data_IF_831441995742
#
_entry.id   IF_831441995742
#
_cell.length_a   1.000
_cell.length_b   1.000
_cell.length_c   1.000
_cell.angle_alpha   90.00
_cell.angle_beta   90.00
_cell.angle_gamma   90.00
#
_symmetry.space_group_name_H-M   'P 1'
#
loop_
_entity.id
_entity.type
_entity.pdbx_description
1 polymer ?
#
# COMPACT_ATOMS: atom_id res chain seq x y z
N UNK A 1 -49.14 11.87 -34.49
CA UNK A 1 -49.95 10.52 -33.91
C UNK A 1 -48.67 9.40 -34.21
N UNK A 2 -48.24 9.41 -35.46
CA UNK A 2 -47.53 8.24 -35.29
C UNK A 2 -45.93 8.38 -35.73
N UNK A 3 -45.58 10.05 -35.61
CA UNK A 3 -44.52 10.13 -35.32
C UNK A 3 -44.32 10.65 -33.61
N UNK A 4 -45.05 10.57 -32.33
CA UNK A 4 -44.88 11.37 -31.69
C UNK A 4 -44.66 9.89 -31.47
N UNK A 5 -45.18 8.55 -31.27
CA UNK A 5 -45.36 7.31 -30.66
C UNK A 5 -43.49 6.85 -31.43
N UNK A 6 -43.22 7.35 -32.22
CA UNK A 6 -41.70 6.84 -32.34
C UNK A 6 -40.80 7.69 -32.03
N UNK A 7 -41.06 8.82 -31.73
CA UNK A 7 -39.77 9.75 -30.47
C UNK A 7 -39.94 9.17 -29.39
N UNK A 8 -41.20 8.74 -28.77
CA UNK A 8 -41.37 7.91 -27.52
C UNK A 8 -40.63 7.18 -26.97
N UNK A 9 -40.66 6.30 -28.26
CA UNK A 9 -40.01 4.68 -28.35
C UNK A 9 -38.33 4.90 -29.11
N UNK A 10 -37.74 5.71 -28.96
CA UNK A 10 -36.68 5.98 -29.78
C UNK A 10 -35.99 6.65 -28.22
N UNK A 11 -36.42 7.77 -27.58
CA UNK A 11 -36.13 8.47 -26.31
C UNK A 11 -36.02 7.68 -25.54
N UNK A 12 -37.03 6.29 -24.87
CA UNK A 12 -36.67 5.64 -24.42
C UNK A 12 -35.73 4.21 -24.44
N UNK A 13 -35.40 4.36 -26.10
CA UNK A 13 -34.33 3.16 -26.36
C UNK A 13 -33.21 3.64 -26.06
N UNK A 14 -33.04 5.20 -26.30
CA UNK A 14 -31.66 5.52 -26.23
C UNK A 14 -31.28 6.58 -25.21
N UNK A 15 -32.16 6.29 -24.30
CA UNK A 15 -31.68 7.11 -22.76
C UNK A 15 -30.72 6.89 -21.94
N UNK A 16 -29.98 5.69 -22.23
CA UNK A 16 -28.92 5.49 -21.42
C UNK A 16 -27.49 6.00 -22.33
N UNK A 17 -27.41 6.48 -23.53
CA UNK A 17 -26.65 7.05 -24.00
C UNK A 17 -26.32 8.68 -24.25
N UNK A 18 -25.40 9.46 -23.83
CA UNK A 18 -25.52 10.65 -24.55
C UNK A 18 -25.10 10.91 -25.58
N UNK A 19 -26.06 11.30 -26.66
CA UNK A 19 -26.23 11.64 -27.52
C UNK A 19 -25.76 13.74 -27.39
N UNK A 20 -24.50 14.01 -28.21
CA UNK A 20 -24.45 15.52 -28.29
C UNK A 20 -25.80 16.20 -29.28
N UNK A 21 -26.34 17.21 -29.06
CA UNK A 21 -27.39 17.97 -30.08
C UNK A 21 -27.08 17.70 -31.44
N UNK A 22 -25.79 17.83 -31.78
CA UNK A 22 -25.23 17.66 -33.07
C UNK A 22 -25.73 16.10 -33.85
N UNK A 23 -25.70 15.26 -33.43
CA UNK A 23 -26.09 13.63 -33.87
C UNK A 23 -27.37 13.61 -33.83
N UNK A 24 -27.98 14.35 -33.01
CA UNK A 24 -29.68 14.09 -33.30
C UNK A 24 -30.35 15.12 -34.55
N UNK A 25 -29.50 16.54 -34.65
CA UNK A 25 -29.98 16.84 -36.03
C UNK A 25 -29.29 16.37 -37.53
N UNK A 26 -28.17 15.21 -37.43
CA UNK A 26 -27.88 14.65 -37.97
C UNK A 26 -28.68 13.83 -38.68
N UNK A 27 -29.43 12.52 -37.91
CA UNK A 27 -30.20 12.23 -37.92
C UNK A 27 -31.56 12.61 -38.43
N UNK A 28 -31.87 13.41 -37.69
CA UNK A 28 -33.03 14.32 -38.11
C UNK A 28 -32.71 14.70 -39.58
N UNK A 29 -32.23 15.05 -40.28
CA UNK A 29 -31.81 15.87 -41.92
C UNK A 29 -31.43 14.76 -42.58
N UNK A 30 -30.75 13.00 -42.08
CA UNK A 30 -31.02 12.39 -42.93
C UNK A 30 -32.41 11.38 -43.49
N UNK A 31 -33.44 12.05 -42.47
CA UNK A 31 -34.64 11.43 -42.61
C UNK A 31 -35.21 12.60 -43.14
N UNK A 32 -35.16 13.61 -43.76
CA UNK A 32 -36.21 14.73 -44.11
C UNK A 32 -35.60 14.88 -45.65
N UNK A 33 -34.84 14.38 -46.69
CA UNK A 33 -34.75 14.21 -47.97
C UNK A 33 -36.02 14.14 -48.30
N UNK A 34 -37.15 14.91 -49.00
CA UNK A 34 -38.28 14.57 -50.00
C UNK A 34 -37.81 13.65 -51.34
N UNK A 35 -38.27 12.53 -51.51
CA UNK A 35 -38.08 11.90 -53.02
C UNK A 35 -38.23 12.59 -54.13
N UNK A 36 -37.63 12.28 -55.17
CA UNK A 36 -38.06 11.99 -56.63
C UNK A 36 -38.82 10.84 -56.60
N UNK A 37 -39.59 10.90 -57.97
CA UNK A 37 -40.93 9.82 -58.70
C UNK A 37 -39.94 9.53 -59.48
N UNK A 38 -39.93 7.85 -59.38
CA UNK A 38 -39.16 6.99 -60.02
C UNK A 38 -40.06 6.24 -61.32
N UNK A 39 -39.42 6.46 -62.57
CA UNK A 39 -40.30 6.33 -63.46
C UNK A 39 -39.68 4.31 -63.54
N UNK A 40 -41.00 3.91 -64.04
CA UNK A 40 -40.91 1.66 -64.45
C UNK A 40 -39.79 1.76 -65.12
N UNK A 41 -38.76 2.41 -65.44
CA UNK A 41 -37.76 1.91 -66.32
C UNK A 41 -36.42 1.72 -65.98
N UNK A 42 -36.15 2.19 -64.46
CA UNK A 42 -34.60 1.99 -63.84
C UNK A 42 -34.86 1.32 -62.75
N UNK A 43 -35.38 0.34 -62.66
CA UNK A 43 -35.78 -0.49 -61.52
C UNK A 43 -34.30 -1.60 -61.62
N UNK A 44 -33.32 -1.73 -62.45
CA UNK A 44 -32.17 -2.59 -62.44
C UNK A 44 -30.74 -1.26 -61.51
N UNK A 45 -30.93 -0.30 -61.61
CA UNK A 45 -30.16 0.41 -61.02
C UNK A 45 -30.12 0.39 -59.02
N UNK A 46 -31.47 1.02 -59.42
CA UNK A 46 -31.75 0.78 -57.54
C UNK A 46 -31.59 -0.58 -56.70
N UNK A 47 -31.54 -1.42 -57.63
CA UNK A 47 -31.09 -2.78 -56.79
C UNK A 47 -29.79 -2.82 -56.96
N UNK A 48 -28.85 -2.47 -57.34
CA UNK A 48 -27.42 -1.81 -57.63
C UNK A 48 -27.07 -1.26 -55.95
N UNK A 49 -27.80 -0.08 -56.11
CA UNK A 49 -27.18 0.41 -54.91
C UNK A 49 -28.16 0.02 -53.52
N UNK A 50 -29.39 -0.44 -53.25
CA UNK A 50 -29.86 -1.46 -52.11
C UNK A 50 -29.28 -2.75 -51.94
N UNK A 51 -28.20 -3.48 -52.70
CA UNK A 51 -27.46 -4.70 -52.39
C UNK A 51 -25.97 -4.22 -52.39
N UNK A 52 -25.33 -2.99 -51.78
CA UNK A 52 -24.46 -2.66 -51.14
C UNK A 52 -24.15 -3.34 -50.15
N UNK A 53 -25.32 -3.10 -49.10
CA UNK A 53 -25.36 -3.75 -47.91
C UNK A 53 -25.25 -5.17 -47.65
N UNK A 54 -24.45 -5.77 -47.18
CA UNK A 54 -24.11 -7.26 -46.98
C UNK A 54 -22.60 -8.06 -47.47
N UNK A 55 -21.73 -7.07 -47.85
CA UNK A 55 -20.12 -8.06 -47.29
C UNK A 55 -19.99 -7.33 -46.42
N UNK A 56 -20.59 -6.94 -45.26
CA UNK A 56 -20.25 -7.07 -44.05
C UNK A 56 -18.89 -7.67 -43.48
N UNK A 57 -18.09 -8.08 -44.24
CA UNK A 57 -17.05 -8.85 -42.80
C UNK A 57 -17.07 -8.76 -41.65
N UNK A 58 -17.97 -9.11 -40.51
CA UNK A 58 -18.02 -8.66 -39.10
C UNK A 58 -16.26 -8.71 -38.79
N UNK A 59 -16.03 -7.52 -39.17
CA UNK A 59 -14.79 -7.38 -38.26
C UNK A 59 -15.37 -6.64 -36.88
N UNK A 60 -15.39 -7.72 -35.74
CA UNK A 60 -15.95 -7.69 -34.35
C UNK A 60 -15.05 -6.31 -34.14
N UNK A 61 -15.46 -4.79 -33.89
CA UNK A 61 -15.11 -4.04 -32.79
C UNK A 61 -14.59 -4.56 -31.88
N UNK A 62 -13.48 -4.79 -31.46
CA UNK A 62 -12.85 -5.11 -30.45
C UNK A 62 -13.05 -3.90 -29.66
N UNK A 63 -13.40 -4.46 -28.26
CA UNK A 63 -14.00 -3.56 -27.21
C UNK A 63 -12.85 -3.41 -26.59
N UNK A 64 -12.48 -2.45 -25.52
CA UNK A 64 -11.62 -2.11 -24.78
C UNK A 64 -12.19 -3.38 -23.54
N UNK A 65 -12.75 -3.31 -23.68
CA UNK A 65 -12.60 -4.89 -21.88
C UNK A 65 -12.32 -6.51 -22.98
N UNK A 66 -12.61 -6.38 -24.40
CA UNK A 66 -11.42 -7.14 -25.18
C UNK A 66 -9.57 -7.35 -24.78
N UNK A 67 -9.24 -6.26 -25.19
CA UNK A 67 -8.19 -5.58 -25.24
C UNK A 67 -7.72 -5.82 -23.79
N UNK A 68 -8.50 -5.33 -22.55
CA UNK A 68 -7.98 -5.81 -21.41
C UNK A 68 -7.88 -7.58 -21.05
N UNK A 69 -9.02 -8.13 -21.43
CA UNK A 69 -9.09 -9.28 -21.30
C UNK A 69 -7.64 -10.05 -21.98
N UNK A 70 -7.31 -9.68 -23.13
CA UNK A 70 -5.98 -10.09 -23.89
C UNK A 70 -4.70 -9.99 -23.23
N UNK A 71 -4.92 -8.69 -22.73
CA UNK A 71 -3.97 -8.60 -21.55
C UNK A 71 -3.79 -8.96 -20.31
N UNK A 72 -4.50 -9.30 -19.74
CA UNK A 72 -4.55 -9.92 -18.38
C UNK A 72 -4.41 -11.61 -18.80
N UNK A 73 -4.27 -12.17 -19.92
CA UNK A 73 -4.38 -13.95 -20.32
C UNK A 73 -2.78 -13.71 -20.99
N UNK A 74 -2.23 -12.47 -21.19
CA UNK A 74 -1.01 -12.89 -21.57
C UNK A 74 0.00 -12.07 -20.89
N UNK A 75 -0.18 -11.63 -19.53
CA UNK A 75 0.43 -11.04 -18.30
C UNK A 75 0.61 -12.53 -17.24
N UNK A 76 -0.61 -13.15 -17.31
CA UNK A 76 -0.83 -14.63 -16.86
C UNK A 76 0.71 -15.58 -17.36
N UNK A 77 0.33 -15.34 -18.37
CA UNK A 77 1.19 -16.53 -19.53
C UNK A 77 2.73 -16.11 -19.38
N UNK A 78 2.96 -14.96 -19.39
CA UNK A 78 4.04 -14.06 -20.38
C UNK A 78 4.91 -13.04 -18.72
N UNK A 79 4.76 -12.61 -17.92
CA UNK A 79 5.06 -11.63 -17.07
C UNK A 79 4.67 -10.53 -17.66
N UNK A 80 5.77 -9.40 -17.27
CA UNK A 80 5.52 -8.12 -17.22
C UNK A 80 5.78 -8.10 -18.78
N UNK A 81 5.28 -6.50 -19.42
CA UNK A 81 5.18 -6.09 -21.26
C UNK A 81 6.67 -6.34 -21.70
N UNK A 82 7.71 -6.37 -21.15
CA UNK A 82 8.98 -6.53 -21.91
C UNK A 82 9.24 -7.28 -22.37
N UNK A 83 8.54 -8.70 -21.68
CA UNK A 83 8.96 -9.86 -22.29
C UNK A 83 7.64 -10.28 -23.15
N UNK A 84 6.79 -9.94 -23.83
CA UNK A 84 5.48 -9.90 -24.51
C UNK A 84 6.53 -9.83 -25.87
N UNK A 85 5.84 -11.19 -26.93
CA UNK A 85 6.32 -10.92 -28.29
C UNK A 85 6.32 -9.81 -28.95
N UNK A 86 6.92 -9.41 -29.77
CA UNK A 86 6.73 -8.47 -30.59
C UNK A 86 5.23 -8.06 -31.12
N UNK A 87 4.98 -9.27 -31.69
CA UNK A 87 3.60 -9.83 -32.33
C UNK A 87 2.01 -8.70 -31.86
N UNK A 88 2.51 -9.72 -30.40
CA UNK A 88 1.40 -9.44 -29.09
C UNK A 88 1.26 -7.65 -28.66
N UNK A 89 2.82 -6.93 -28.43
CA UNK A 89 2.73 -5.56 -28.50
C UNK A 89 1.96 -4.86 -29.75
N UNK A 90 2.65 -5.23 -31.23
CA UNK A 90 2.24 -4.65 -32.22
C UNK A 90 0.10 -5.18 -32.20
N UNK A 91 -0.32 -6.11 -31.93
CA UNK A 91 -1.53 -6.08 -31.91
C UNK A 91 -2.46 -5.02 -30.40
N UNK A 92 -1.62 -5.09 -29.84
CA UNK A 92 -2.68 -3.96 -27.98
C UNK A 92 -2.56 -2.52 -28.80
N UNK A 93 -1.17 -2.14 -29.51
CA UNK A 93 -1.60 -0.95 -30.26
C UNK A 93 -2.24 -0.58 -31.21
N UNK A 94 -2.35 -1.88 -32.23
CA UNK A 94 -3.44 -1.61 -32.99
C UNK A 94 -4.94 -1.49 -33.07
N UNK A 95 -5.11 -2.56 -31.67
CA UNK A 95 -6.72 -2.79 -30.90
C UNK A 95 -7.05 -0.96 -30.40
N UNK A 96 -6.14 -0.89 -29.52
CA UNK A 96 -6.10 1.09 -28.92
C UNK A 96 -6.20 2.20 -30.47
N UNK A 97 -5.48 2.09 -31.25
CA UNK A 97 -6.13 2.81 -32.59
C UNK A 97 -7.46 2.82 -33.14
N UNK A 98 -7.20 1.32 -33.61
CA UNK A 98 -8.49 0.42 -34.04
C UNK A 98 -10.15 1.51 -33.16
N UNK A 99 -10.00 1.28 -31.52
CA UNK A 99 -10.73 2.09 -30.94
C UNK A 99 -10.91 3.49 -30.22
N UNK A 100 -9.76 4.45 -31.31
CA UNK A 100 -9.72 6.03 -31.33
C UNK A 100 -8.84 5.96 -29.70
N UNK A 101 -8.57 5.49 -28.58
CA UNK A 101 -8.16 5.63 -27.89
C UNK A 101 -6.01 5.90 -28.20
N UNK A 102 -5.43 5.69 -29.18
CA UNK A 102 -4.00 6.40 -29.55
C UNK A 102 -4.64 6.65 -31.21
N UNK A 103 -3.76 7.71 -31.40
CA UNK A 103 -3.80 7.97 -32.80
C UNK A 103 -3.29 7.58 -33.92
N UNK A 104 -3.92 7.53 -35.10
CA UNK A 104 -3.93 6.99 -36.39
C UNK A 104 -2.83 7.35 -37.11
N UNK A 105 -1.51 7.48 -36.54
CA UNK A 105 -0.40 7.94 -37.23
C UNK A 105 0.32 7.38 -38.33
N UNK A 106 0.70 7.26 -39.46
CA UNK A 106 1.43 6.81 -40.95
C UNK A 106 2.63 5.72 -39.89
N UNK A 107 3.43 5.96 -38.83
CA UNK A 107 4.09 5.41 -38.37
C UNK A 107 3.29 4.14 -37.63
N UNK A 108 2.08 4.15 -37.36
CA UNK A 108 1.88 3.21 -36.63
C UNK A 108 0.40 2.44 -37.50
N UNK A 109 0.53 2.86 -39.09
CA UNK A 109 0.06 1.57 -40.24
C UNK A 109 0.91 1.02 -40.12
N UNK A 110 2.73 0.95 -40.14
CA UNK A 110 3.56 0.11 -40.30
C UNK A 110 3.54 -1.05 -39.72
N UNK A 111 3.05 -1.52 -38.32
CA UNK A 111 2.61 -1.91 -37.93
C UNK A 111 1.45 -3.55 -38.10
N UNK A 112 0.78 -3.08 -39.42
CA UNK A 112 0.08 -3.98 -40.11
C UNK A 112 0.89 -4.21 -41.26
N UNK A 113 2.64 -3.60 -41.73
CA UNK A 113 2.80 -4.42 -42.69
C UNK A 113 3.55 -5.42 -42.60
N UNK A 114 3.69 -5.96 -43.70
CA UNK A 114 4.52 -7.43 -43.65
C UNK A 114 6.29 -7.14 -43.62
N UNK A 115 6.65 -6.04 -44.27
CA UNK A 115 7.71 -5.69 -44.22
C UNK A 115 8.67 -4.71 -43.21
N UNK A 116 7.96 -4.92 -42.13
CA UNK A 116 8.00 -4.39 -40.91
C UNK A 116 8.87 -5.95 -40.00
N UNK A 117 10.39 -5.94 -39.59
CA UNK A 117 10.73 -6.80 -38.72
C UNK A 117 10.33 -6.38 -37.66
N UNK A 118 10.42 -7.72 -36.62
CA UNK A 118 9.90 -7.57 -35.30
C UNK A 118 10.60 -6.87 -34.51
N UNK A 119 11.93 -6.45 -34.74
CA UNK A 119 12.50 -5.57 -33.83
C UNK A 119 12.20 -3.81 -33.81
N UNK A 120 11.81 -3.39 -35.06
CA UNK A 120 11.22 -2.14 -35.60
C UNK A 120 9.76 -2.23 -34.89
N UNK A 121 8.85 -3.09 -35.03
CA UNK A 121 7.66 -3.46 -34.70
C UNK A 121 7.77 -3.31 -33.43
N UNK A 122 8.41 -3.98 -32.52
CA UNK A 122 8.54 -3.38 -31.00
C UNK A 122 9.29 -2.10 -30.55
N UNK A 123 9.89 -2.03 -31.21
CA UNK A 123 10.26 -0.26 -30.75
C UNK A 123 9.08 1.02 -31.40
N UNK A 124 8.22 0.32 -32.82
CA UNK A 124 7.25 1.38 -32.42
C UNK A 124 5.99 1.13 -31.58
N UNK A 125 5.70 0.00 -31.24
CA UNK A 125 4.89 -0.68 -30.43
C UNK A 125 5.20 0.19 -28.56
N UNK A 126 6.06 0.01 -28.18
CA UNK A 126 6.80 0.19 -26.90
C UNK A 126 6.63 1.96 -27.20
N UNK A 127 7.29 2.87 -27.88
CA UNK A 127 6.76 3.95 -28.40
C UNK A 127 5.50 5.01 -28.05
N UNK A 128 4.58 4.02 -28.95
CA UNK A 128 3.43 4.28 -28.45
C UNK A 128 2.40 4.02 -27.61
N UNK A 129 2.82 2.56 -26.89
CA UNK A 129 2.48 2.65 -25.20
C UNK A 129 2.92 3.96 -24.41
N UNK A 130 4.34 3.74 -24.88
CA UNK A 130 4.82 4.76 -23.31
C UNK A 130 4.16 5.86 -23.72
N UNK A 131 3.89 6.75 -24.90
CA UNK A 131 3.14 7.80 -25.43
C UNK A 131 2.02 7.70 -24.57
N UNK A 132 1.44 6.61 -24.55
CA UNK A 132 -0.35 6.26 -24.00
C UNK A 132 -0.33 6.09 -22.63
N UNK A 133 0.47 5.73 -22.12
CA UNK A 133 0.49 5.93 -20.52
C UNK A 133 1.28 6.82 -19.52
N UNK A 134 2.47 7.77 -20.27
CA UNK A 134 2.40 8.50 -20.29
C UNK A 134 3.83 8.45 -18.95
N UNK A 135 4.32 7.42 -19.25
CA UNK A 135 5.49 6.84 -18.52
C UNK A 135 6.17 5.79 -19.62
N UNK A 136 7.52 5.04 -19.41
CA UNK A 136 8.09 3.88 -19.76
C UNK A 136 7.39 2.85 -20.30
N UNK A 137 7.39 2.22 -21.00
CA UNK A 137 6.77 1.21 -21.81
C UNK A 137 7.25 -0.32 -20.91
N UNK A 138 7.96 0.15 -19.86
CA UNK A 138 7.84 -1.24 -19.14
C UNK A 138 6.94 -0.84 -17.71
N UNK A 139 6.53 0.12 -17.28
CA UNK A 139 5.39 0.15 -16.74
C UNK A 139 3.87 -0.35 -17.20
N UNK A 140 3.94 -0.94 -18.47
CA UNK A 140 2.73 -0.89 -19.08
C UNK A 140 2.37 -2.59 -18.33
N UNK A 141 1.21 -2.05 -18.09
CA UNK A 141 0.54 -3.77 -17.37
C UNK A 141 -0.91 -3.64 -17.85
N UNK A 142 -1.86 -4.32 -17.56
CA UNK A 142 -3.72 -4.16 -17.85
C UNK A 142 -3.85 -3.27 -17.33
N UNK A 143 -3.38 -2.87 -15.58
CA UNK A 143 -4.05 -1.61 -14.82
C UNK A 143 -3.84 -0.02 -15.84
N UNK A 144 -2.36 0.04 -15.92
CA UNK A 144 -2.06 0.82 -16.70
C UNK A 144 -2.46 1.25 -17.73
N UNK A 145 -2.60 0.27 -18.70
CA UNK A 145 -3.50 0.57 -20.09
C UNK A 145 -4.96 0.55 -19.91
N UNK A 146 -5.51 -0.22 -19.06
CA UNK A 146 -7.21 0.36 -18.81
C UNK A 146 -7.10 1.56 -18.16
N UNK A 147 -6.16 2.43 -17.28
CA UNK A 147 -6.39 3.97 -16.46
C UNK A 147 -6.04 4.44 -17.43
N UNK A 148 -4.93 4.76 -18.22
CA UNK A 148 -5.00 5.08 -19.54
C UNK A 148 -6.13 5.81 -20.21
N UNK A 149 -6.81 4.51 -20.58
CA UNK A 149 -8.40 4.72 -21.25
C UNK A 149 -9.65 5.19 -20.72
N UNK A 150 -9.78 4.82 -19.47
CA UNK A 150 -10.51 5.18 -18.67
C UNK A 150 -10.92 6.45 -17.39
N UNK A 151 -9.35 6.70 -16.99
CA UNK A 151 -9.15 7.37 -16.04
C UNK A 151 -8.74 6.14 -14.59
N UNK A 152 -8.24 6.79 -13.60
CA UNK A 152 -7.87 6.27 -12.16
C UNK A 152 -9.22 5.33 -12.03
N UNK A 153 -8.65 4.01 -11.59
CA UNK A 153 -9.53 2.97 -11.00
C UNK A 153 -10.48 3.28 -10.17
N UNK A 154 -9.76 4.03 -9.42
CA UNK A 154 -11.11 4.54 -8.47
C UNK A 154 -12.18 5.62 -9.29
N UNK A 155 -12.27 6.12 -10.13
CA UNK A 155 -13.40 6.92 -10.94
C UNK A 155 -13.96 5.99 -11.63
N UNK A 156 -14.36 4.63 -11.66
CA UNK A 156 -14.12 3.71 -12.65
C UNK A 156 -15.86 3.44 -12.44
N UNK A 157 -16.55 2.61 -13.12
CA UNK A 157 -18.04 2.61 -12.73
C UNK A 157 -17.92 1.38 -11.66
N UNK A 158 -19.32 1.11 -10.72
CA UNK A 158 -19.32 -0.23 -10.09
C UNK A 158 -19.32 -1.75 -11.21
N UNK A 159 -19.65 -1.22 -12.25
CA UNK A 159 -19.50 -2.06 -12.93
C UNK A 159 -18.36 -2.34 -14.02
N UNK A 160 -17.43 -1.53 -14.20
CA UNK A 160 -16.31 -2.06 -14.78
C UNK A 160 -15.09 -1.92 -13.76
N UNK A 161 -15.48 -1.29 -12.09
CA UNK A 161 -14.75 -2.38 -11.18
C UNK A 161 -14.98 -4.29 -11.08
N UNK A 162 -16.35 -4.41 -10.83
CA UNK A 162 -17.00 -5.38 -11.24
C UNK A 162 -16.01 -6.29 -11.85
N UNK A 163 -16.78 -5.84 -13.64
CA UNK A 163 -15.79 -6.76 -14.57
C UNK A 163 -14.20 -7.02 -14.41
N UNK A 164 -13.50 -5.70 -13.58
CA UNK A 164 -11.96 -6.12 -13.13
C UNK A 164 -11.89 -7.39 -12.66
N UNK A 165 -12.72 -7.85 -11.12
CA UNK A 165 -12.25 -8.61 -10.12
C UNK A 165 -12.70 -9.81 -10.77
N UNK A 166 -13.81 -9.82 -11.80
CA UNK A 166 -14.22 -11.48 -12.67
C UNK A 166 -13.33 -11.46 -14.01
N UNK A 167 -12.47 -10.82 -14.22
CA UNK A 167 -11.88 -10.94 -15.26
C UNK A 167 -10.31 -11.63 -14.61
N UNK A 168 -9.91 -10.71 -13.51
CA UNK A 168 -8.77 -11.56 -13.19
C UNK A 168 -9.28 -12.76 -11.83
N UNK A 169 -10.55 -13.12 -11.62
CA UNK A 169 -11.12 -14.49 -11.37
C UNK A 169 -10.33 -15.53 -12.29
N UNK A 170 -10.98 -14.81 -13.80
CA UNK A 170 -11.34 -16.06 -14.99
C UNK A 170 -9.88 -16.16 -15.24
N UNK A 171 -8.69 -15.57 -15.38
CA UNK A 171 -7.50 -15.56 -15.46
C UNK A 171 -6.65 -16.36 -14.20
N UNK A 172 -6.85 -16.70 -13.23
CA UNK A 172 -6.48 -17.79 -12.52
C UNK A 172 -5.40 -16.58 -11.31
N UNK A 173 -5.80 -15.38 -11.45
CA UNK A 173 -5.04 -14.32 -10.26
C UNK A 173 -5.58 -15.05 -8.55
N UNK A 174 -5.07 -15.19 -8.33
CA UNK A 174 -5.43 -15.60 -6.55
C UNK A 174 -6.13 -14.13 -6.07
N UNK A 175 -7.14 -14.13 -5.41
CA UNK A 175 -7.95 -13.19 -5.16
C UNK A 175 -8.24 -13.58 -3.49
N UNK A 176 -7.32 -14.20 -2.82
CA UNK A 176 -7.52 -14.28 -1.46
C UNK A 176 -6.94 -13.23 -0.73
N UNK A 177 -7.88 -12.41 0.16
CA UNK A 177 -7.00 -11.43 0.87
C UNK A 177 -6.60 -9.92 -0.43
N UNK A 178 -7.62 -9.75 -1.64
CA UNK A 178 -7.57 -9.08 -2.07
C UNK A 178 -9.20 -8.79 -2.06
N UNK A 179 -9.44 -7.16 -2.61
CA UNK A 179 -10.50 -6.52 -2.89
C UNK A 179 -11.57 -7.40 -4.04
N UNK A 180 -12.45 -7.83 -3.70
CA UNK A 180 -13.63 -8.16 -4.51
C UNK A 180 -15.11 -7.26 -5.04
N UNK A 181 -14.45 -6.32 -6.05
CA UNK A 181 -15.76 -5.64 -6.67
C UNK A 181 -16.69 -6.56 -7.03
N UNK A 182 -17.70 -5.89 -6.73
CA UNK A 182 -19.39 -6.90 -7.92
C UNK A 182 -20.15 -5.58 -7.78
N UNK A 183 -20.90 -5.96 -8.29
CA UNK A 183 -22.04 -5.00 -9.00
C UNK A 183 -23.08 -4.91 -8.27
N UNK A 184 -23.63 -3.71 -7.96
CA UNK A 184 -24.66 -3.44 -7.09
C UNK A 184 -25.92 -3.48 -7.35
N UNK A 185 -26.47 -5.03 -6.54
CA UNK A 185 -27.99 -5.72 -6.90
C UNK A 185 -28.95 -4.64 -6.61
N UNK A 186 -30.00 -4.72 -7.19
CA UNK A 186 -31.01 -3.34 -6.95
C UNK A 186 -31.45 -3.54 -5.69
N UNK A 187 -30.71 -3.09 -4.38
CA UNK A 187 -31.28 -2.57 -3.12
C UNK A 187 -31.93 -1.18 -3.04
N UNK A 188 -32.54 -0.82 -1.79
CA UNK A 188 -33.23 0.41 -1.24
C UNK A 188 -31.97 1.34 -1.38
N UNK A 189 -30.89 1.21 -0.81
CA UNK A 189 -29.88 2.14 -1.16
C UNK A 189 -28.76 2.49 -2.23
N UNK A 190 -29.00 3.34 -2.71
CA UNK A 190 -28.34 3.89 -3.93
C UNK A 190 -26.60 3.81 -3.50
N UNK A 191 -26.00 4.45 -4.58
CA UNK A 191 -24.45 5.06 -4.38
C UNK A 191 -24.74 6.23 -3.65
N UNK A 192 -25.63 7.51 -3.91
CA UNK A 192 -25.71 8.74 -3.73
C UNK A 192 -26.37 8.49 -2.00
N UNK A 193 -27.32 7.46 -1.51
CA UNK A 193 -27.55 7.13 -0.36
C UNK A 193 -26.47 6.85 0.74
N UNK A 194 -25.94 5.62 0.20
CA UNK A 194 -24.80 5.41 0.81
C UNK A 194 -24.09 6.89 1.08
N UNK A 195 -23.59 7.63 -0.35
CA UNK A 195 -22.93 8.65 0.07
C UNK A 195 -23.37 9.78 1.82
N UNK A 196 -24.64 9.80 1.54
CA UNK A 196 -25.02 11.01 1.98
C UNK A 196 -25.20 10.46 3.61
N UNK A 197 -25.35 8.78 4.06
CA UNK A 197 -25.58 8.21 4.82
C UNK A 197 -23.55 8.25 6.07
N UNK A 198 -23.04 7.95 4.76
CA UNK A 198 -21.61 8.62 5.16
C UNK A 198 -20.98 9.29 6.04
N UNK A 199 -21.83 10.94 5.27
CA UNK A 199 -21.26 12.21 5.24
C UNK A 199 -22.02 12.41 6.55
N UNK A 200 -23.25 11.91 7.05
CA UNK A 200 -23.89 12.66 8.22
C UNK A 200 -23.66 11.58 8.77
N UNK A 201 -23.27 10.44 8.98
CA UNK A 201 -22.50 9.81 10.23
C UNK A 201 -20.85 10.59 10.79
N UNK A 202 -20.03 11.30 9.72
CA UNK A 202 -18.97 11.48 9.65
C UNK A 202 -19.35 13.38 10.39
N UNK A 203 -20.38 13.99 10.27
CA UNK A 203 -21.10 15.03 10.31
C UNK A 203 -21.16 14.43 12.06
N UNK A 204 -22.07 14.00 12.07
CA UNK A 204 -22.86 13.69 13.37
C UNK A 204 -21.75 13.13 14.71
N UNK A 205 -20.88 12.01 14.48
CA UNK A 205 -19.41 11.68 15.57
C UNK A 205 -18.73 12.83 15.42
N UNK A 206 -17.94 13.00 14.44
CA UNK A 206 -17.08 14.77 14.71
C UNK A 206 -17.08 15.85 14.95
N UNK A 207 -18.56 16.20 14.45
CA UNK A 207 -18.86 17.24 14.58
C UNK A 207 -18.71 18.45 13.82
N UNK A 208 -18.34 17.92 12.74
CA UNK A 208 -17.42 18.30 11.45
C UNK A 208 -18.72 19.64 10.90
N UNK A 209 -18.05 20.60 10.41
CA UNK A 209 -18.80 21.38 9.90
C UNK A 209 -19.51 21.08 8.29
N UNK A 210 -20.66 21.02 7.95
CA UNK A 210 -21.29 20.64 6.74
C UNK A 210 -20.35 21.00 5.53
N UNK A 211 -20.16 22.38 5.56
CA UNK A 211 -19.12 23.32 4.54
C UNK A 211 -17.68 22.70 4.51
N UNK A 212 -17.24 21.87 5.64
CA UNK A 212 -15.84 21.45 5.64
C UNK A 212 -16.06 19.80 5.20
N UNK A 213 -17.08 19.19 5.21
CA UNK A 213 -17.60 17.84 4.97
C UNK A 213 -17.53 18.01 3.24
N UNK A 214 -18.40 18.83 2.66
CA UNK A 214 -18.56 18.98 1.25
C UNK A 214 -17.06 19.66 0.73
N UNK A 215 -16.33 19.52 0.92
CA UNK A 215 -14.86 19.96 0.24
C UNK A 215 -14.03 18.80 0.08
N UNK A 216 -14.29 17.71 1.08
CA UNK A 216 -13.84 16.26 1.28
C UNK A 216 -13.96 15.63 -0.54
N UNK A 217 -12.91 15.05 -0.94
CA UNK A 217 -13.22 14.02 -2.25
C UNK A 217 -13.67 13.24 -1.44
N UNK A 218 -14.59 12.06 -2.01
CA UNK A 218 -15.27 11.05 -1.87
C UNK A 218 -15.19 9.84 -2.87
N UNK A 219 -14.25 8.86 -2.57
CA UNK A 219 -14.34 7.65 -3.09
C UNK A 219 -15.03 7.11 -2.80
N UNK A 220 -15.87 5.78 -4.01
CA UNK A 220 -17.23 4.57 -3.46
C UNK A 220 -16.63 3.46 -4.62
N UNK A 221 -16.82 2.42 -4.07
CA UNK A 221 -17.18 0.85 -4.71
C UNK A 221 -17.87 0.31 -3.95
N UNK A 222 -18.16 -0.55 -4.68
CA UNK A 222 -18.97 -1.82 -4.51
C UNK A 222 -18.52 -3.18 -4.46
N UNK A 223 -17.76 -3.44 -3.23
CA UNK A 223 -17.23 -4.76 -2.89
C UNK A 223 -17.26 -5.41 -2.02
N UNK A 224 -17.11 -6.55 -1.66
CA UNK A 224 -16.84 -7.96 -0.54
C UNK A 224 -15.51 -6.97 0.35
N UNK A 225 -15.68 -6.77 1.72
CA UNK A 225 -14.56 -6.34 2.40
C UNK A 225 -13.66 -7.25 2.32
N UNK A 226 -12.31 -6.75 2.39
CA UNK A 226 -10.91 -7.85 2.28
C UNK A 226 -10.62 -8.97 3.55
N UNK A 227 -11.37 -7.75 4.59
CA UNK A 227 -11.35 -8.88 6.06
C UNK A 227 -12.66 -9.07 6.35
N UNK A 228 -13.61 -9.65 5.24
CA UNK A 228 -15.01 -10.52 5.04
C UNK A 228 -14.45 -11.97 5.53
N UNK A 229 -15.00 -12.29 6.53
CA UNK A 229 -14.95 -14.21 6.84
C UNK A 229 -14.85 -15.05 5.72
N UNK A 230 -13.92 -16.02 5.82
CA UNK A 230 -13.74 -16.84 4.67
C UNK A 230 -15.41 -17.65 4.70
N UNK A 231 -15.77 -17.38 2.85
CA UNK A 231 -16.98 -17.73 2.66
C UNK A 231 -18.41 -16.50 2.73
N UNK A 232 -17.91 -15.44 3.19
CA UNK A 232 -19.05 -14.63 3.41
C UNK A 232 -18.98 -13.87 1.71
N UNK A 233 -19.95 -13.64 1.37
CA UNK A 233 -20.21 -13.16 0.14
C UNK A 233 -21.08 -11.66 0.37
N UNK A 234 -21.36 -11.00 1.43
CA UNK A 234 -21.98 -9.55 1.70
C UNK A 234 -21.01 -8.41 1.10
N UNK A 235 -21.40 -7.98 -0.19
CA UNK A 235 -20.83 -6.89 -0.78
C UNK A 235 -21.63 -5.57 -0.16
N UNK A 236 -20.44 -4.64 0.22
CA UNK A 236 -21.23 -3.54 0.83
C UNK A 236 -20.89 -2.08 -0.35
N UNK A 237 -21.55 -0.85 0.03
CA UNK A 237 -20.95 0.67 -0.60
C UNK A 237 -20.06 0.53 0.60
N UNK A 238 -18.61 0.62 -0.34
CA UNK A 238 -17.46 1.43 0.79
C UNK A 238 -17.55 2.75 0.25
N UNK A 239 -17.49 3.45 1.10
CA UNK A 239 -17.27 5.54 0.96
C UNK A 239 -16.11 5.55 1.58
N UNK A 240 -15.36 6.42 0.98
CA UNK A 240 -13.65 6.87 1.50
C UNK A 240 -14.19 8.37 1.51
N UNK A 241 -13.84 9.44 2.55
CA UNK A 241 -13.76 10.95 2.32
C UNK A 241 -12.25 10.86 2.83
N UNK A 242 -10.99 11.97 2.42
CA UNK A 242 -10.29 12.27 1.91
C UNK A 242 -10.44 13.82 2.25
N UNK A 243 -8.97 14.49 2.50
CA UNK A 243 -8.58 15.46 2.80
C UNK A 243 -7.57 15.92 1.51
N UNK A 244 -6.80 15.09 0.65
CA UNK A 244 -6.27 15.55 -0.42
C UNK A 244 -6.22 16.45 -1.45
N UNK A 245 -5.18 17.48 -1.37
CA UNK A 245 -5.58 18.27 -2.19
C UNK A 245 -6.70 19.41 -2.36
N UNK A 246 -7.09 19.21 -0.94
CA UNK A 246 -8.41 20.28 -0.83
C UNK A 246 -8.05 21.47 0.44
N UNK A 247 -7.07 21.94 0.67
CA UNK A 247 -6.81 23.26 1.03
C UNK A 247 -7.06 23.25 2.83
N UNK A 248 -7.72 22.02 3.39
CA UNK A 248 -8.00 21.75 4.24
C UNK A 248 -7.00 21.46 5.15
N UNK A 249 -7.04 21.86 6.42
CA UNK A 249 -5.84 21.36 7.62
C UNK A 249 -6.16 21.11 8.72
N UNK A 250 -5.51 20.85 9.46
CA UNK A 250 -5.55 19.27 10.47
C UNK A 250 -6.00 20.16 11.39
N UNK A 251 -6.56 21.34 12.13
CA UNK A 251 -7.11 22.24 12.63
C UNK A 251 -8.99 21.72 12.01
N UNK A 252 -8.93 21.59 10.62
CA UNK A 252 -10.45 21.93 10.28
C UNK A 252 -11.32 20.14 10.11
N UNK A 253 -10.06 19.04 10.53
CA UNK A 253 -10.71 18.06 10.56
C UNK A 253 -9.87 17.03 11.64
N UNK A 254 -10.17 15.83 12.36
CA UNK A 254 -9.82 14.97 13.28
C UNK A 254 -8.93 14.08 12.48
N UNK A 255 -9.13 13.74 11.34
CA UNK A 255 -8.36 12.61 10.29
C UNK A 255 -7.98 13.17 9.03
N UNK A 256 -7.12 12.22 8.12
CA UNK A 256 -6.80 13.17 6.92
C UNK A 256 -7.49 11.98 6.04
N UNK A 257 -7.95 11.08 6.69
CA UNK A 257 -8.96 9.84 5.59
C UNK A 257 -9.71 9.45 6.66
N UNK A 258 -11.14 8.57 6.16
CA UNK A 258 -11.96 7.80 6.93
C UNK A 258 -12.38 7.19 5.78
N UNK A 259 -13.07 5.66 6.30
CA UNK A 259 -13.70 5.20 5.39
C UNK A 259 -14.95 4.48 6.21
N UNK A 260 -15.64 3.86 5.20
CA UNK A 260 -16.66 2.55 5.72
C UNK A 260 -17.64 2.14 4.60
N UNK A 261 -18.32 1.32 5.11
CA UNK A 261 -18.70 0.11 4.82
C UNK A 261 -20.06 -0.07 5.05
N UNK A 262 -21.48 0.93 3.80
CA UNK A 262 -22.83 1.03 4.20
C UNK A 262 -23.07 -0.30 3.78
N UNK A 263 -24.32 -1.13 4.46
CA UNK A 263 -25.03 -2.01 3.78
C UNK A 263 -25.96 -1.55 2.88
N UNK A 264 -26.15 -2.38 2.15
CA UNK A 264 -26.86 -2.31 0.51
C UNK A 264 -28.45 -1.93 0.69
N UNK A 265 -28.91 -2.58 1.90
CA UNK A 265 -30.53 -3.03 1.96
C UNK A 265 -30.84 -2.06 3.24
N UNK A 266 -30.14 -1.90 4.25
CA UNK A 266 -30.42 -1.28 5.38
C UNK A 266 -29.76 -0.13 6.02
N UNK A 267 -28.44 0.37 4.92
CA UNK A 267 -27.89 1.60 5.07
C UNK A 267 -27.55 1.83 6.77
N UNK A 268 -27.09 0.44 7.38
CA UNK A 268 -26.12 1.00 8.71
C UNK A 268 -24.93 0.88 8.17
N UNK A 269 -24.01 0.76 9.36
CA UNK A 269 -22.35 0.57 8.81
C UNK A 269 -22.13 -0.56 9.47
N UNK A 270 -21.22 -1.08 8.52
CA UNK A 270 -20.74 -2.57 9.41
C UNK A 270 -19.85 -2.02 10.52
N UNK A 271 -19.28 -1.02 10.83
CA UNK A 271 -18.71 -0.90 11.79
C UNK A 271 -19.02 0.80 11.86
N UNK A 272 -19.86 0.67 13.78
CA UNK A 272 -19.85 2.51 14.12
C UNK A 272 -18.81 3.04 14.16
N UNK A 273 -19.05 4.58 13.77
CA UNK A 273 -17.91 5.74 13.74
C UNK A 273 -17.56 5.71 15.00
N UNK A 274 -18.56 5.52 15.94
CA UNK A 274 -18.25 5.91 17.70
C UNK A 274 -17.23 5.38 17.88
N UNK A 275 -16.57 4.29 17.32
CA UNK A 275 -15.56 2.82 17.90
C UNK A 275 -13.83 3.54 17.33
N UNK A 276 -14.47 3.99 15.70
CA UNK A 276 -13.10 4.62 15.16
C UNK A 276 -12.66 6.32 16.08
N UNK A 277 -13.89 7.02 16.49
CA UNK A 277 -13.47 8.41 17.74
C UNK A 277 -13.35 7.50 18.63
N UNK A 278 -13.44 6.73 19.31
CA UNK A 278 -12.65 6.39 20.28
C UNK A 278 -11.33 6.21 20.19
N UNK A 279 -11.05 5.22 19.23
CA UNK A 279 -9.79 5.22 18.99
C UNK A 279 -8.99 6.28 18.91
N UNK A 280 -9.54 7.26 18.20
CA UNK A 280 -8.64 8.27 17.47
C UNK A 280 -8.58 9.49 19.16
N UNK A 281 -9.97 9.21 19.99
CA UNK A 281 -9.39 9.76 21.02
C UNK A 281 -8.52 9.78 22.35
N UNK A 282 -8.45 7.89 22.40
CA UNK A 282 -7.44 7.65 23.06
C UNK A 282 -6.00 7.38 22.72
N UNK A 283 -5.91 7.58 21.20
CA UNK A 283 -4.24 8.11 20.69
C UNK A 283 -4.43 9.48 21.23
N UNK A 284 -5.22 10.28 21.00
CA UNK A 284 -4.82 11.59 21.28
C UNK A 284 -4.66 11.68 22.65
N UNK A 285 -5.06 11.16 24.08
CA UNK A 285 -5.13 11.20 25.12
C UNK A 285 -3.88 10.53 25.42
N UNK A 286 -3.21 8.97 24.63
CA UNK A 286 -2.21 8.72 25.05
C UNK A 286 -0.71 9.86 24.61
N UNK A 287 -0.80 10.51 23.43
CA UNK A 287 0.29 11.60 23.30
C UNK A 287 0.08 12.76 24.80
N UNK A 288 -0.58 12.74 24.96
CA UNK A 288 -1.47 14.35 26.12
C UNK A 288 -0.75 13.90 27.40
N UNK A 289 -0.15 12.82 27.78
CA UNK A 289 0.07 12.36 28.80
C UNK A 289 1.15 13.29 29.17
N UNK A 290 1.33 13.25 30.61
CA UNK A 290 2.76 14.00 31.06
C UNK A 290 4.01 13.46 30.61
N UNK A 291 4.18 11.81 31.06
CA UNK A 291 5.15 11.03 30.18
C UNK A 291 5.32 10.81 29.14
N UNK A 292 4.08 11.00 28.24
CA UNK A 292 4.34 11.14 26.79
C UNK A 292 4.62 12.46 26.35
N UNK A 293 4.59 13.04 27.29
CA UNK A 293 5.10 14.73 26.27
C UNK A 293 6.60 14.89 26.82
N UNK A 294 6.79 14.11 27.99
CA UNK A 294 8.32 13.79 28.68
C UNK A 294 8.79 13.15 27.44
N UNK A 295 8.54 11.92 27.17
CA UNK A 295 9.30 11.10 26.44
C UNK A 295 9.64 12.06 24.81
N UNK A 296 8.50 12.74 24.52
CA UNK A 296 8.71 13.12 23.36
C UNK A 296 9.98 14.37 23.03
N UNK A 297 9.90 15.30 24.46
CA UNK A 297 11.08 16.15 24.53
C UNK A 297 12.48 15.75 24.93
N UNK A 298 12.46 14.40 25.62
CA UNK A 298 13.44 14.18 25.45
C UNK A 298 14.27 13.28 23.96
N UNK A 299 13.12 12.51 23.36
CA UNK A 299 13.90 12.36 21.64
C UNK A 299 14.00 13.43 21.37
N UNK A 300 13.63 14.90 21.10
CA UNK A 300 13.76 15.74 20.76
C UNK A 300 15.39 16.12 21.04
N UNK A 301 15.39 16.16 22.50
CA UNK A 301 17.27 16.96 23.07
C UNK A 301 17.89 15.77 22.46
N UNK A 302 17.81 14.36 22.48
CA UNK A 302 18.73 13.46 22.00
C UNK A 302 18.81 12.91 21.20
N UNK A 303 18.23 13.53 20.35
CA UNK A 303 17.82 12.61 18.46
C UNK A 303 17.98 11.09 18.72
N UNK A 304 17.29 10.75 19.59
CA UNK A 304 17.31 8.97 19.52
C UNK A 304 17.14 8.72 18.16
N UNK A 305 17.76 7.43 18.53
CA UNK A 305 17.27 5.88 17.61
C UNK A 305 16.45 5.66 18.01
N UNK A 306 15.36 5.14 16.78
CA UNK A 306 14.15 4.94 17.58
C UNK A 306 13.98 3.57 18.80
N UNK A 307 14.93 2.99 19.27
CA UNK A 307 15.12 1.87 19.54
C UNK A 307 15.93 2.08 20.77
N UNK A 308 15.82 1.50 22.10
CA UNK A 308 16.77 2.25 23.18
C UNK A 308 17.69 1.57 23.29
N UNK A 309 17.99 0.26 23.11
CA UNK A 309 19.33 -0.53 23.10
C UNK A 309 20.53 0.28 22.00
N UNK A 310 20.13 0.94 21.09
CA UNK A 310 20.94 1.90 20.18
C UNK A 310 20.97 3.08 20.46
N UNK A 311 20.75 3.38 21.85
CA UNK A 311 20.98 5.25 22.26
C UNK A 311 22.67 5.04 22.99
N UNK A 312 23.30 6.06 22.82
CA UNK A 312 24.40 6.53 23.18
C UNK A 312 24.25 6.32 25.35
N UNK A 313 25.20 5.46 25.57
CA UNK A 313 25.73 5.84 26.70
C UNK A 313 25.27 7.29 27.88
N UNK A 314 25.20 8.36 27.52
CA UNK A 314 24.61 9.82 27.76
C UNK A 314 22.79 9.31 27.56
N UNK A 315 22.53 9.35 26.75
CA UNK A 315 20.86 9.53 26.45
C UNK A 315 20.50 8.40 27.13
N UNK A 316 20.97 6.99 27.61
CA UNK A 316 20.75 5.93 28.30
C UNK A 316 21.00 6.48 29.85
N UNK A 317 21.68 7.04 30.31
CA UNK A 317 21.80 7.70 31.61
C UNK A 317 20.49 8.82 32.01
N UNK A 318 20.62 9.71 30.99
CA UNK A 318 19.72 10.45 30.67
C UNK A 318 18.08 9.73 31.52
N UNK A 319 17.91 8.70 30.31
CA UNK A 319 16.62 8.52 30.58
C UNK A 319 16.22 7.77 31.70
N UNK A 320 17.20 7.18 32.48
CA UNK A 320 17.43 6.59 33.84
C UNK A 320 17.11 7.60 34.86
N UNK A 321 17.46 8.85 34.45
CA UNK A 321 17.17 9.77 35.82
C UNK A 321 15.97 10.81 35.09
N UNK A 322 15.21 10.62 34.26
CA UNK A 322 14.53 11.50 33.89
C UNK A 322 13.31 10.88 33.43
N UNK A 323 13.11 9.90 32.55
CA UNK A 323 12.12 9.37 32.36
C UNK A 323 11.50 8.19 32.98
N UNK A 324 12.56 6.92 32.72
CA UNK A 324 12.65 5.53 34.04
C UNK A 324 11.55 5.99 35.15
N UNK A 325 11.73 7.20 35.87
CA UNK A 325 11.04 6.67 37.26
C UNK A 325 9.33 7.79 37.15
N UNK A 326 9.18 8.53 35.61
CA UNK A 326 8.14 8.85 34.89
C UNK A 326 7.16 7.49 34.62
N UNK A 327 7.89 6.60 34.16
CA UNK A 327 7.05 5.24 33.38
C UNK A 327 6.81 4.69 34.63
N UNK A 328 8.09 4.17 35.84
CA UNK A 328 7.90 3.47 37.13
C UNK A 328 6.15 4.45 37.64
N UNK A 329 6.10 5.00 38.04
CA UNK A 329 5.15 6.05 38.56
C UNK A 329 4.10 5.35 38.06
N UNK A 330 3.69 6.11 36.75
CA UNK A 330 2.67 5.74 35.80
C UNK A 330 2.41 4.11 35.46
N UNK A 331 3.35 3.14 35.44
CA UNK A 331 2.87 1.63 35.23
C UNK A 331 2.06 1.72 36.89
N UNK A 332 2.92 1.69 37.77
CA UNK A 332 2.02 2.10 39.39
C UNK A 332 1.11 2.30 39.56
N UNK A 333 0.94 3.82 38.83
CA UNK A 333 -0.96 4.41 39.12
C UNK A 333 -1.98 3.86 38.05
N UNK A 334 -1.54 2.75 37.07
CA UNK A 334 -2.38 2.30 35.63
C UNK A 334 -1.85 1.09 35.39
N UNK A 335 -1.62 0.13 36.41
CA UNK A 335 -1.83 -1.76 36.00
C UNK A 335 -2.03 -2.07 35.01
N UNK A 336 -3.62 -1.18 34.19
CA UNK A 336 -4.28 -1.79 33.20
C UNK A 336 -3.99 -1.25 31.98
N UNK A 337 -2.57 -0.60 32.09
CA UNK A 337 -2.19 0.36 31.12
C UNK A 337 -0.61 0.69 31.06
N UNK A 338 0.01 -0.93 31.53
CA UNK A 338 1.32 -0.97 31.84
C UNK A 338 2.42 -0.75 30.39
N UNK A 339 1.62 -0.76 28.84
CA UNK A 339 2.10 -1.05 27.61
C UNK A 339 1.74 0.21 26.93
N UNK A 340 1.26 1.56 27.91
CA UNK A 340 0.70 2.67 27.43
C UNK A 340 1.62 3.54 28.04
N UNK A 341 1.75 5.17 27.68
CA UNK A 341 1.93 5.44 26.67
C UNK A 341 3.59 4.96 25.72
N UNK A 342 4.16 4.22 26.25
CA UNK A 342 5.50 4.08 26.04
C UNK A 342 5.68 2.80 25.10
N UNK A 343 6.56 2.54 24.51
CA UNK A 343 6.64 0.89 24.00
C UNK A 343 7.49 0.20 24.92
N UNK A 344 6.97 -1.23 24.82
CA UNK A 344 7.82 -2.13 25.98
C UNK A 344 8.86 -1.98 25.92
N UNK A 345 9.93 -1.55 25.54
CA UNK A 345 11.70 -1.67 25.79
C UNK A 345 11.86 -0.68 26.55
N UNK A 346 10.86 0.92 26.33
CA UNK A 346 11.38 1.98 27.30
C UNK A 346 10.85 1.72 28.97
N UNK A 347 9.36 0.46 28.68
CA UNK A 347 8.98 -0.21 30.10
C UNK A 347 9.97 -0.42 30.64
N UNK A 348 10.37 -1.93 30.00
CA UNK A 348 11.06 -2.78 30.96
C UNK A 348 12.68 -1.86 31.05
N UNK A 349 13.12 -1.35 29.93
CA UNK A 349 14.74 -0.22 30.56
C UNK A 349 13.96 0.99 31.46
N UNK A 350 12.80 1.22 31.76
CA UNK A 350 12.79 1.81 33.15
C UNK A 350 12.91 0.91 34.64
N UNK A 351 13.02 -0.46 34.46
CA UNK A 351 13.04 -1.38 35.52
C UNK A 351 14.77 -1.34 35.88
N UNK A 352 15.88 -0.80 35.32
CA UNK A 352 17.30 -0.66 34.97
C UNK A 352 17.47 0.87 35.41
N UNK A 353 18.76 1.15 36.06
CA UNK A 353 18.87 2.30 36.41
C UNK A 353 20.53 2.31 35.33
N UNK A 354 20.68 2.92 34.27
CA UNK A 354 21.76 3.93 33.84
C UNK A 354 22.69 4.27 34.21
N UNK A 355 24.23 4.53 34.05
CA UNK A 355 25.16 5.90 34.49
C UNK A 355 25.83 5.70 33.29
N UNK A 356 27.10 6.41 33.40
CA UNK A 356 28.30 7.25 33.21
C UNK A 356 29.30 6.22 33.83
N UNK A 357 30.15 5.57 33.11
CA UNK A 357 31.47 5.16 34.18
C UNK A 357 32.50 6.53 34.44
N UNK A 358 32.38 5.84 35.86
CA UNK A 358 33.45 6.77 36.36
C UNK A 358 35.03 6.49 36.82
N UNK A 359 35.56 7.15 37.52
CA UNK A 359 36.57 6.67 37.60
C UNK A 359 37.25 5.21 38.44
N UNK A 360 38.13 4.52 37.56
CA UNK A 360 37.90 3.07 38.29
C UNK A 360 37.79 1.82 37.91
N UNK A 361 36.61 2.76 36.94
CA UNK A 361 35.37 1.92 36.15
C UNK A 361 36.40 1.31 34.76
N UNK A 362 36.53 0.20 34.36
CA UNK A 362 37.36 -0.24 32.68
C UNK A 362 35.94 0.43 31.51
N UNK A 363 37.46 0.94 30.58
CA UNK A 363 36.55 1.90 29.47
C UNK A 363 35.47 0.71 28.93
N UNK A 364 34.61 1.28 27.94
CA UNK A 364 34.05 0.89 27.28
C UNK A 364 34.82 -0.07 25.70
N UNK A 365 35.92 0.65 25.55
CA UNK A 365 37.03 -0.49 24.52
C UNK A 365 37.31 -1.99 24.84
N UNK A 366 37.56 -1.65 26.07
CA UNK A 366 38.12 -2.67 26.92
C UNK A 366 36.43 -3.48 27.64
N UNK A 367 35.98 -3.27 27.87
CA UNK A 367 34.28 -3.68 27.90
C UNK A 367 34.32 -4.68 26.59
N UNK A 368 34.62 -3.94 25.33
CA UNK A 368 34.07 -4.61 24.27
C UNK A 368 35.35 -6.06 23.81
N UNK A 369 36.49 -5.62 24.26
CA UNK A 369 37.57 -6.93 24.05
C UNK A 369 37.46 -7.65 24.85
N UNK A 370 36.91 -7.19 26.15
CA UNK A 370 36.61 -8.62 27.06
C UNK A 370 35.71 -9.72 26.88
N UNK A 371 34.43 -8.71 26.59
CA UNK A 371 33.33 -9.67 26.27
C UNK A 371 33.50 -10.75 24.63
N UNK A 372 34.34 -9.97 23.62
CA UNK A 372 34.50 -10.42 22.92
C UNK A 372 35.70 -11.80 23.12
N UNK A 373 36.66 -12.01 23.81
CA UNK A 373 37.51 -13.03 24.33
C UNK A 373 36.73 -13.62 25.23
N UNK A 374 35.35 -13.41 25.80
CA UNK A 374 34.67 -14.01 26.29
C UNK A 374 33.71 -15.23 25.74
N UNK A 375 33.33 -14.55 24.55
CA UNK A 375 32.55 -14.97 23.62
C UNK A 375 32.92 -16.10 22.94
N UNK A 376 34.34 -15.93 22.19
CA UNK A 376 34.93 -16.86 21.44
C UNK A 376 35.48 -18.09 22.72
N UNK A 377 35.81 -17.80 23.78
CA UNK A 377 36.45 -18.95 24.54
C UNK A 377 35.04 -19.86 25.23
N UNK A 378 34.16 -19.47 25.69
CA UNK A 378 32.88 -19.92 25.99
C UNK A 378 32.13 -20.72 24.72
N UNK A 379 31.84 -20.40 23.31
CA UNK A 379 30.69 -20.78 22.67
C UNK A 379 32.38 -21.48 21.44
N UNK A 380 33.35 -21.12 21.46
CA UNK A 380 34.53 -22.17 20.36
C UNK A 380 33.83 -20.91 19.22
N UNK A 381 33.92 -19.34 19.05
CA UNK A 381 33.46 -19.35 17.81
C UNK A 381 34.91 -19.14 16.76
N UNK A 382 34.48 -19.32 15.61
CA UNK A 382 35.69 -18.93 13.97
C UNK A 382 35.87 -17.49 14.39
N UNK A 383 37.00 -17.75 13.38
CA UNK A 383 37.64 -16.07 13.40
C UNK A 383 36.72 -15.68 12.78
N UNK A 384 35.41 -16.09 11.78
CA UNK A 384 34.89 -15.42 10.67
C UNK A 384 33.55 -15.11 12.04
N UNK A 385 33.28 -15.55 12.71
CA UNK A 385 32.41 -15.25 13.83
C UNK A 385 32.68 -14.43 14.34
N UNK A 386 33.79 -14.34 14.97
CA UNK A 386 34.18 -13.55 15.87
C UNK A 386 34.41 -12.13 15.31
N UNK A 387 34.84 -12.35 13.65
CA UNK A 387 34.69 -11.23 12.60
C UNK A 387 33.43 -10.31 12.58
N UNK A 388 32.53 -11.31 12.42
CA UNK A 388 30.68 -10.65 12.41
C UNK A 388 30.53 -9.72 13.53
N UNK A 389 31.02 -10.46 14.69
CA UNK A 389 30.89 -9.88 15.70
C UNK A 389 31.43 -8.44 16.44
N UNK A 390 32.88 -8.43 15.85
CA UNK A 390 33.94 -7.52 16.45
C UNK A 390 34.02 -6.12 15.29
N UNK A 391 33.65 -6.53 13.84
CA UNK A 391 33.90 -5.07 13.10
C UNK A 391 32.67 -3.96 12.68
N UNK A 392 31.91 -4.03 14.30
CA UNK A 392 31.20 -3.02 14.10
C UNK A 392 30.74 -2.02 15.22
N UNK A 393 30.56 -0.88 14.85
CA UNK A 393 30.64 0.25 15.81
C UNK A 393 29.57 0.07 16.84
N UNK A 394 30.10 0.58 17.56
CA UNK A 394 29.31 0.57 19.20
C UNK A 394 27.78 1.34 18.71
N UNK A 395 26.48 0.70 19.79
CA UNK A 395 25.27 1.60 19.43
C UNK A 395 24.70 1.68 18.02
N UNK A 396 25.55 1.12 16.91
CA UNK A 396 24.89 0.23 15.96
C UNK A 396 23.95 -0.75 16.14
N UNK A 397 22.90 -1.54 15.19
CA UNK A 397 21.86 -2.36 15.56
C UNK A 397 22.66 -3.68 16.22
N UNK A 398 23.97 -4.03 15.67
CA UNK A 398 24.93 -5.14 15.70
C UNK A 398 25.36 -5.18 17.36
N UNK A 399 26.05 -3.98 17.61
CA UNK A 399 26.69 -4.28 18.75
C UNK A 399 25.92 -3.07 20.04
N UNK A 400 25.78 -3.39 20.70
CA UNK A 400 24.73 -2.50 21.88
C UNK A 400 25.79 -2.16 23.60
N UNK A 401 25.71 -1.59 24.02
CA UNK A 401 26.37 -1.18 25.11
C UNK A 401 26.02 -0.50 26.18
N UNK A 402 25.51 -1.49 27.90
CA UNK A 402 25.00 -1.02 28.68
C UNK A 402 25.95 -0.39 29.84
N UNK A 403 26.13 0.23 30.44
CA UNK A 403 26.52 0.82 31.59
C UNK A 403 25.52 0.64 33.05
N UNK A 404 25.07 -0.33 33.48
CA UNK A 404 24.14 -1.18 34.47
C UNK A 404 24.44 -0.42 35.90
N UNK A 405 23.48 0.33 36.47
CA UNK A 405 23.99 0.51 38.28
C UNK A 405 23.06 0.55 39.24
N UNK A 406 21.94 -0.61 38.68
CA UNK A 406 21.19 -0.87 39.28
C UNK A 406 21.08 -0.90 40.66
N UNK A 407 22.47 -2.08 40.90
CA UNK A 407 23.05 -2.76 41.83
C UNK A 407 24.70 -1.67 41.72
N UNK A 408 24.42 -0.05 42.55
CA UNK A 408 25.69 0.65 42.49
C UNK A 408 27.18 -0.04 43.00
N UNK A 409 27.16 -0.70 44.03
CA UNK A 409 27.98 -1.43 44.98
C UNK A 409 28.80 -2.67 43.59
N UNK A 410 27.96 -3.14 42.75
CA UNK A 410 28.42 -4.15 42.02
C UNK A 410 28.06 -3.30 40.03
N UNK A 411 27.98 -2.54 39.56
CA UNK A 411 28.06 -1.63 38.52
C UNK A 411 28.55 -2.77 37.48
N UNK A 412 27.86 -2.90 36.73
CA UNK A 412 28.14 -3.94 35.37
C UNK A 412 28.16 -3.27 33.91
N UNK A 413 29.04 -3.79 33.04
CA UNK A 413 29.10 -3.87 31.39
C UNK A 413 28.09 -4.65 31.03
N UNK A 414 26.97 -4.36 30.38
CA UNK A 414 26.72 -5.36 29.33
C UNK A 414 26.72 -5.25 28.20
N UNK A 415 26.99 -5.96 27.48
CA UNK A 415 27.67 -6.18 25.88
C UNK A 415 26.60 -6.52 25.38
N UNK A 416 25.58 -5.95 24.48
CA UNK A 416 24.91 -7.14 23.63
C UNK A 416 25.19 -6.78 22.16
N UNK A 417 25.65 -7.95 21.47
CA UNK A 417 25.76 -8.42 20.27
C UNK A 417 24.35 -9.11 19.84
N UNK A 418 23.77 -8.42 18.47
CA UNK A 418 22.87 -8.64 17.79
C UNK A 418 22.89 -9.27 16.47
N UNK A 419 22.53 -9.84 16.27
CA UNK A 419 21.92 -10.92 14.57
C UNK A 419 22.34 -9.99 13.60
N UNK A 420 23.60 -9.78 12.64
CA UNK A 420 23.48 -9.18 11.89
C UNK A 420 22.33 -9.72 10.86
N UNK A 421 21.42 -8.61 10.47
CA UNK A 421 20.89 -8.99 9.08
C UNK A 421 21.68 -8.66 7.79
N UNK A 422 21.03 -10.23 7.31
CA UNK A 422 21.59 -10.08 5.54
C UNK A 422 20.58 -8.37 4.55
N UNK A 423 20.42 -7.70 5.22
CA UNK A 423 19.60 -6.90 4.73
C UNK A 423 20.53 -5.58 4.63
N UNK A 424 21.42 -5.88 5.70
CA UNK A 424 22.64 -4.44 5.63
C UNK A 424 23.28 -3.74 4.38
N UNK A 425 23.65 -3.25 4.10
CA UNK A 425 23.93 -2.22 2.85
C UNK A 425 25.32 -2.81 2.45
N UNK A 426 26.44 -3.67 3.50
CA UNK A 426 27.77 -3.81 3.18
C UNK A 426 27.47 -4.91 2.43
N UNK A 427 27.98 -5.44 1.42
CA UNK A 427 28.09 -6.37 0.63
C UNK A 427 29.08 -8.04 1.17
N UNK A 428 30.04 -7.00 1.61
CA UNK A 428 31.15 -7.51 2.29
C UNK A 428 30.73 -8.31 3.33
N UNK A 429 29.99 -7.95 4.26
CA UNK A 429 29.63 -8.41 5.59
C UNK A 429 28.45 -9.47 5.41
N UNK A 430 27.60 -9.06 4.34
CA UNK A 430 26.84 -9.75 3.68
C UNK A 430 27.53 -11.63 3.09
N UNK A 431 28.41 -11.32 2.26
CA UNK A 431 29.10 -12.41 1.97
C UNK A 431 29.61 -13.42 3.00
N UNK A 432 30.21 -12.60 4.18
CA UNK A 432 31.08 -13.41 5.09
C UNK A 432 29.78 -14.15 6.00
N UNK A 433 28.63 -13.54 6.34
CA UNK A 433 27.64 -13.54 6.87
C UNK A 433 27.01 -15.05 6.25
N UNK A 434 26.55 -15.06 4.81
CA UNK A 434 26.26 -16.22 3.99
C UNK A 434 27.10 -17.53 4.34
N UNK A 435 28.75 -17.17 4.19
CA UNK A 435 29.21 -17.84 4.14
C UNK A 435 29.72 -18.86 5.71
N UNK A 436 29.26 -17.95 6.38
CA UNK A 436 29.51 -18.28 8.11
C UNK A 436 28.10 -19.31 8.37
N UNK A 437 26.73 -18.53 8.35
CA UNK A 437 25.76 -19.51 8.67
C UNK A 437 24.92 -19.72 7.77
N UNK A 438 24.86 -19.77 6.21
CA UNK A 438 24.22 -20.20 5.22
C UNK A 438 22.98 -19.19 5.27
N UNK A 439 21.95 -20.22 5.27
CA UNK A 439 20.31 -19.52 5.47
C UNK A 439 20.09 -19.20 6.74
N UNK A 440 20.62 -19.96 7.53
CA UNK A 440 20.27 -20.26 9.37
C UNK A 440 20.51 -19.42 9.66
N UNK A 441 19.48 -19.12 11.24
CA UNK A 441 19.20 -17.94 12.05
C UNK A 441 21.15 -17.87 12.65
N UNK A 442 21.03 -16.75 12.57
CA UNK A 442 22.23 -16.58 13.46
C UNK A 442 22.19 -15.51 15.07
N UNK A 443 22.98 -16.19 16.24
CA UNK A 443 22.39 -16.47 17.50
C UNK A 443 22.89 -15.18 17.86
N UNK A 444 22.18 -14.39 18.58
CA UNK A 444 22.09 -13.06 19.54
C UNK A 444 23.40 -13.56 20.61
N UNK A 445 24.19 -12.92 21.18
CA UNK A 445 25.30 -12.97 22.55
C UNK A 445 24.78 -12.00 23.05
N UNK A 446 25.13 -11.97 24.48
CA UNK A 446 24.80 -11.28 25.92
C UNK A 446 26.37 -11.14 26.37
N UNK A 447 27.39 -10.73 27.14
CA UNK A 447 27.88 -10.79 28.02
C UNK A 447 27.86 -9.64 29.35
N UNK A 448 28.04 -10.03 30.15
CA UNK A 448 28.10 -8.92 31.69
C UNK A 448 29.39 -9.12 32.00
N UNK A 449 29.70 -7.96 32.47
CA UNK A 449 31.39 -8.19 33.09
C UNK A 449 31.09 -7.53 34.29
N UNK A 450 32.16 -7.56 35.60
CA UNK A 450 32.27 -6.79 36.40
C UNK A 450 32.90 -5.26 36.03
N UNK A 451 32.16 -3.74 36.19
CA UNK A 451 32.73 -2.82 35.61
C UNK A 451 33.44 -2.15 36.16
N UNK A 452 34.01 -2.56 37.55
CA UNK A 452 35.70 -2.68 38.06
C UNK A 452 36.85 -3.18 37.89
N UNK A 453 36.31 -5.22 37.54
CA UNK A 453 37.50 -5.57 37.25
C UNK A 453 37.54 -6.26 36.07
N UNK A 454 36.81 -5.91 35.29
CA UNK A 454 36.36 -6.31 33.87
C UNK A 454 36.01 -8.47 34.00
N UNK A 455 36.14 -8.72 35.18
CA UNK A 455 35.91 -9.99 35.01
C UNK A 455 34.41 -10.83 34.67
N UNK A 456 34.47 -11.45 33.80
CA UNK A 456 32.89 -12.02 33.10
C UNK A 456 32.01 -12.75 34.26
N UNK A 457 30.95 -11.88 34.29
CA UNK A 457 29.82 -12.63 35.34
C UNK A 457 29.02 -13.33 34.55
N UNK A 458 28.80 -12.93 33.46
CA UNK A 458 28.08 -14.04 32.73
C UNK A 458 28.01 -14.11 31.10
N UNK A 459 27.81 -14.89 30.34
CA UNK A 459 27.82 -15.03 29.07
C UNK A 459 26.45 -15.80 28.79
N UNK A 460 25.92 -15.59 27.55
CA UNK A 460 24.64 -15.90 27.29
C UNK A 460 24.25 -15.82 25.77
N UNK A 461 23.75 -16.87 25.39
CA UNK A 461 23.22 -16.77 23.49
C UNK A 461 21.53 -16.93 23.93
N UNK A 462 20.96 -16.15 22.91
CA UNK A 462 19.43 -16.59 22.24
C UNK A 462 19.32 -16.58 20.45
N UNK A 463 18.57 -17.55 20.21
CA UNK A 463 18.37 -17.98 19.18
C UNK A 463 17.15 -16.93 18.17
N UNK A 464 16.57 -16.03 19.32
CA UNK A 464 15.64 -15.03 18.39
C UNK A 464 15.63 -13.85 18.72
N UNK A 465 15.15 -13.26 17.53
CA UNK A 465 15.06 -11.49 18.19
C UNK A 465 13.84 -11.63 19.41
N UNK A 466 14.23 -10.58 20.27
CA UNK A 466 13.28 -10.70 21.25
C UNK A 466 11.79 -10.31 21.13
N UNK A 467 11.20 -11.06 21.55
CA UNK A 467 9.40 -11.51 21.36
C UNK A 467 8.69 -11.25 22.61
N UNK A 468 9.11 -12.06 23.43
CA UNK A 468 8.74 -11.93 25.29
C UNK A 468 9.18 -10.79 25.90
N UNK A 469 8.80 -10.18 26.92
CA UNK A 469 9.13 -8.99 28.25
C UNK A 469 10.18 -9.88 28.87
N UNK A 470 10.17 -11.13 28.77
CA UNK A 470 11.71 -11.84 29.37
C UNK A 470 12.75 -12.03 28.52
N UNK A 471 12.42 -12.36 27.33
CA UNK A 471 13.91 -12.12 26.16
C UNK A 471 14.52 -10.50 26.50
N UNK A 472 13.42 -9.70 25.98
CA UNK A 472 13.51 -8.22 26.24
C UNK A 472 14.89 -7.72 27.37
N UNK A 473 14.09 -8.34 28.79
CA UNK A 473 14.69 -8.01 29.62
C UNK A 473 15.49 -8.89 29.65
N UNK A 474 16.08 -9.84 29.46
CA UNK A 474 17.11 -10.50 29.08
C UNK A 474 18.75 -9.67 28.23
N UNK A 475 17.51 -9.19 27.36
CA UNK A 475 19.02 -7.43 26.74
C UNK A 475 19.21 -6.90 27.58
N UNK A 476 18.30 -6.65 27.85
CA UNK A 476 18.72 -4.86 29.09
C UNK A 476 19.57 -5.20 29.95
#
# INVERSE_FOLDING_TARGET
>A
MRQDKMKTAFDKAFAPMEFTKRHQLEVLNALNHKKPRLNKRRVSLALAMGLSLVVLAAIAMTTLRDTGRFMAQIEQKQGEYIHWEPSKKAKLVRDLVSQGYIEDTEELKRLTSKDVDAKEAERIADAAIAAFIGEGAEGANFLSIMQAAWGEFTTWSAEEQAWYSELMQQVGNNQEGKTVYTKPQKGPVSRVDAINIAKQEVIRVFGIQKEVMDKLRVETSFHIPENAAPGDKQSYWYVAFDSWNTGLKKEDLPFAGIDMFVHPDTGELRTPLEEYKAMLDAEAARRNTPVAKAIRAFSEQYQEPKVFWTWELEAKAAFSREIAPMIRAFVQEHPDKADWPFNSYMKIASEFDYGLPGEGVISQEQALALARVALVQEYGLSEDQAKIIADHPVNVFFVNLFYDVTNPDKPLWKVFYSSPSIYVQDQGLVALIKKTYGEGDIPNYKVELDAKTGEVVRVFTMQYSPSTEEEKRAIL
#
